data_IF_032671295014
#
_entry.id   IF_032671295014
#
_cell.length_a   1.000
_cell.length_b   1.000
_cell.length_c   1.000
_cell.angle_alpha   90.00
_cell.angle_beta   90.00
_cell.angle_gamma   90.00
#
_symmetry.space_group_name_H-M   'P 1'
#
loop_
_entity.id
_entity.type
_entity.pdbx_description
1 polymer ?
#
# COMPACT_ATOMS: atom_id res chain seq x y z
N UNK A 1 58.62 40.25 -29.13
CA UNK A 1 57.78 40.17 -27.52
C UNK A 1 56.50 40.87 -27.66
N UNK A 2 55.34 39.93 -27.17
CA UNK A 2 54.82 40.79 -26.09
C UNK A 2 52.83 40.44 -26.90
N UNK A 3 52.44 39.53 -25.45
CA UNK A 3 51.10 39.31 -25.79
C UNK A 3 50.18 39.87 -25.09
N UNK A 4 49.15 40.14 -25.52
CA UNK A 4 47.81 40.61 -25.30
C UNK A 4 46.65 41.79 -26.04
N UNK A 5 45.64 41.94 -25.84
CA UNK A 5 44.16 41.64 -24.81
C UNK A 5 43.31 40.72 -25.90
N UNK A 6 42.94 39.69 -25.49
CA UNK A 6 41.29 39.34 -25.62
C UNK A 6 40.87 40.07 -24.76
N UNK A 7 39.52 40.46 -24.51
CA UNK A 7 38.48 40.26 -23.72
C UNK A 7 37.14 41.50 -24.21
N UNK A 8 35.96 41.16 -24.44
CA UNK A 8 34.40 42.01 -24.24
C UNK A 8 33.81 40.93 -25.24
N UNK A 9 33.60 39.65 -24.84
CA UNK A 9 32.46 38.78 -24.54
C UNK A 9 32.10 38.19 -23.44
N UNK A 10 31.82 39.46 -22.67
CA UNK A 10 30.89 38.82 -21.16
C UNK A 10 29.24 38.80 -21.52
N UNK A 11 29.19 38.13 -22.60
CA UNK A 11 27.78 37.34 -22.73
C UNK A 11 27.51 36.54 -21.35
N UNK A 12 26.49 37.61 -21.22
CA UNK A 12 25.48 37.04 -19.92
C UNK A 12 25.14 35.26 -20.08
N UNK A 13 25.82 34.54 -19.37
CA UNK A 13 25.42 32.96 -19.75
C UNK A 13 24.84 32.54 -18.31
N UNK A 14 24.93 33.13 -17.54
CA UNK A 14 24.57 32.78 -16.27
C UNK A 14 23.11 33.43 -15.95
N UNK A 15 21.91 32.34 -16.88
CA UNK A 15 20.53 32.17 -16.74
C UNK A 15 20.62 30.64 -15.72
N UNK A 16 19.88 31.00 -14.48
CA UNK A 16 19.24 30.18 -13.79
C UNK A 16 18.96 28.58 -13.99
N UNK A 17 20.51 27.78 -13.72
CA UNK A 17 20.96 26.42 -14.18
C UNK A 17 19.77 26.03 -12.07
N UNK A 18 20.09 26.66 -11.14
CA UNK A 18 19.79 26.92 -10.10
C UNK A 18 18.41 26.69 -10.11
N UNK A 19 17.51 27.48 -10.23
CA UNK A 19 16.22 28.01 -10.53
C UNK A 19 15.24 27.03 -11.36
N UNK A 20 15.65 26.80 -12.76
CA UNK A 20 15.24 25.90 -13.23
C UNK A 20 15.30 24.44 -12.57
N UNK A 21 16.48 24.16 -12.10
CA UNK A 21 16.73 22.65 -10.98
C UNK A 21 15.89 22.76 -9.74
N UNK A 22 15.39 24.17 -9.01
CA UNK A 22 14.62 23.53 -7.88
C UNK A 22 13.34 23.48 -8.42
N UNK A 23 12.85 24.45 -9.68
CA UNK A 23 11.62 24.25 -9.85
C UNK A 23 11.42 23.03 -10.65
N UNK A 24 11.96 22.42 -11.22
CA UNK A 24 11.48 20.70 -11.78
C UNK A 24 11.85 19.39 -10.73
N UNK A 25 13.01 20.01 -9.68
CA UNK A 25 12.72 19.26 -8.03
C UNK A 25 11.21 19.51 -7.63
N UNK A 26 10.73 20.81 -7.59
CA UNK A 26 9.91 21.52 -6.54
C UNK A 26 8.26 20.25 -7.45
N UNK A 27 8.50 20.53 -9.07
CA UNK A 27 7.62 19.76 -9.30
C UNK A 27 7.30 18.41 -9.73
N UNK A 28 8.50 17.78 -9.18
CA UNK A 28 8.48 16.05 -9.00
C UNK A 28 8.18 16.15 -7.60
N UNK A 29 8.12 16.82 -6.59
CA UNK A 29 7.49 16.31 -5.10
C UNK A 29 6.21 16.71 -5.29
N UNK A 30 5.24 17.99 -5.85
CA UNK A 30 3.83 18.14 -6.29
C UNK A 30 3.65 16.75 -6.55
N UNK A 31 4.11 16.46 -7.74
CA UNK A 31 3.53 15.47 -8.39
C UNK A 31 3.43 14.08 -7.62
N UNK A 32 4.39 14.01 -7.27
CA UNK A 32 4.78 12.46 -6.19
C UNK A 32 3.22 13.21 -5.00
N UNK A 33 3.01 13.72 -4.45
CA UNK A 33 2.22 14.20 -3.47
C UNK A 33 0.71 14.18 -3.67
N UNK A 34 0.24 14.84 -5.27
CA UNK A 34 -0.78 14.65 -5.72
C UNK A 34 -0.89 13.33 -6.19
N UNK A 35 0.03 12.64 -6.41
CA UNK A 35 -0.24 10.77 -7.03
C UNK A 35 -0.08 9.86 -5.51
N UNK A 36 0.53 10.68 -4.28
CA UNK A 36 0.18 9.75 -3.35
C UNK A 36 -0.86 10.11 -3.05
N UNK A 37 -1.93 11.78 -2.48
CA UNK A 37 -3.27 11.78 -2.34
C UNK A 37 -4.22 11.07 -3.25
N UNK A 38 -4.17 11.36 -4.27
CA UNK A 38 -5.08 10.23 -4.87
C UNK A 38 -5.18 9.45 -4.86
N UNK A 39 -3.86 8.35 -4.55
CA UNK A 39 -3.85 6.39 -4.41
C UNK A 39 -4.77 6.68 -2.60
N UNK A 40 -4.34 7.71 -1.90
CA UNK A 40 -5.21 7.75 -1.02
C UNK A 40 -6.18 8.04 -0.79
N UNK A 41 -7.37 8.27 -2.33
CA UNK A 41 -8.66 8.83 -2.53
C UNK A 41 -8.97 7.28 -2.99
N UNK A 42 -8.42 6.36 -3.76
CA UNK A 42 -9.03 5.55 -4.31
C UNK A 42 -9.89 5.18 -3.29
N UNK A 43 -11.07 4.35 -3.64
CA UNK A 43 -12.16 3.60 -3.20
C UNK A 43 -11.93 2.11 -3.22
N UNK A 44 -12.16 1.56 -2.21
CA UNK A 44 -12.18 0.00 -2.47
C UNK A 44 -13.04 -0.57 -3.47
N UNK A 45 -12.37 -1.11 -4.64
CA UNK A 45 -13.57 -2.23 -5.11
C UNK A 45 -13.81 -3.18 -4.38
N UNK A 46 -14.66 -4.24 -4.99
CA UNK A 46 -14.58 -5.72 -4.82
C UNK A 46 -14.10 -6.58 -5.62
N UNK A 47 -13.24 -7.31 -5.46
CA UNK A 47 -13.12 -8.92 -6.39
C UNK A 47 -14.28 -9.25 -7.22
N UNK A 48 -13.75 -9.45 -8.58
CA UNK A 48 -14.92 -10.02 -9.09
C UNK A 48 -15.35 -11.27 -8.98
N UNK A 49 -16.74 -11.10 -9.06
CA UNK A 49 -17.65 -12.23 -8.07
C UNK A 49 -17.83 -12.28 -6.68
N UNK A 50 -17.30 -10.78 -5.77
CA UNK A 50 -18.10 -10.69 -4.43
C UNK A 50 -19.22 -9.81 -4.70
N UNK A 51 -20.24 -10.78 -3.63
CA UNK A 51 -21.50 -9.97 -3.42
C UNK A 51 -21.59 -8.82 -3.30
N UNK A 52 -22.13 -7.25 -3.49
CA UNK A 52 -21.87 -6.58 -3.12
C UNK A 52 -22.82 -6.17 -1.92
N UNK A 53 -23.80 -7.03 -1.85
CA UNK A 53 -24.93 -7.16 -1.10
C UNK A 53 -24.51 -7.80 0.28
N UNK A 54 -23.47 -8.36 0.40
CA UNK A 54 -22.94 -9.62 1.31
C UNK A 54 -21.91 -8.33 2.30
N UNK A 55 -22.70 -7.47 3.73
CA UNK A 55 -22.02 -7.08 4.58
C UNK A 55 -20.36 -7.83 4.71
N UNK A 56 -20.36 -8.47 5.29
CA UNK A 56 -19.11 -9.73 5.28
C UNK A 56 -18.24 -9.00 4.51
N UNK A 57 -18.65 -9.74 3.10
CA UNK A 57 -17.44 -9.30 1.75
C UNK A 57 -16.70 -8.13 1.35
N UNK A 58 -18.19 -7.02 2.07
CA UNK A 58 -17.69 -5.21 2.22
C UNK A 58 -17.00 -5.41 3.08
N UNK A 59 -16.77 -5.66 4.06
CA UNK A 59 -15.82 -5.73 5.19
C UNK A 59 -14.70 -6.04 4.82
N UNK A 60 -14.61 -7.17 4.50
CA UNK A 60 -13.28 -7.93 3.56
C UNK A 60 -12.55 -6.63 3.02
N UNK A 61 -13.69 -6.76 1.72
CA UNK A 61 -12.77 -5.85 0.71
C UNK A 61 -12.38 -4.40 1.20
N UNK A 62 -13.04 -3.44 1.65
CA UNK A 62 -12.48 -2.29 2.39
C UNK A 62 -11.32 -2.61 3.06
N UNK A 63 -10.85 -3.42 4.31
CA UNK A 63 -9.80 -4.00 5.13
C UNK A 63 -9.04 -4.54 4.61
N UNK A 64 -8.75 -5.03 2.99
CA UNK A 64 -8.04 -5.77 3.05
C UNK A 64 -7.41 -4.78 1.44
N UNK A 65 -7.93 -3.94 1.06
CA UNK A 65 -8.07 -2.27 0.68
C UNK A 65 -6.97 -1.55 1.09
N UNK A 66 -6.96 -1.19 2.25
CA UNK A 66 -5.94 -0.55 3.09
C UNK A 66 -4.24 -1.14 2.66
N UNK A 67 -3.86 -2.10 2.94
CA UNK A 67 -2.64 -3.21 2.56
C UNK A 67 -2.46 -2.41 1.20
N UNK A 68 -3.29 -2.47 -0.09
CA UNK A 68 -3.06 -2.06 -1.13
C UNK A 68 -2.80 -0.60 -1.58
N UNK A 69 -3.67 -0.02 -1.14
CA UNK A 69 -3.69 1.69 -0.63
C UNK A 69 -2.34 2.28 -0.54
N UNK A 70 -2.07 1.68 1.18
CA UNK A 70 -0.33 1.92 1.29
C UNK A 70 0.45 1.71 0.08
N UNK A 71 0.57 0.24 -0.14
CA UNK A 71 1.60 0.52 -1.32
C UNK A 71 1.32 1.03 -2.52
N UNK A 72 0.17 1.43 -3.23
CA UNK A 72 -0.37 2.59 -3.83
C UNK A 72 0.32 3.56 -3.82
N UNK A 73 0.24 3.99 -2.29
CA UNK A 73 0.54 5.31 -2.04
C UNK A 73 2.03 5.43 -2.03
N UNK A 74 3.03 4.49 -2.18
CA UNK A 74 4.19 4.22 -1.65
C UNK A 74 4.91 4.06 -3.28
N UNK A 75 4.22 3.53 -4.10
CA UNK A 75 4.54 3.74 -5.55
C UNK A 75 4.34 4.97 -6.23
N UNK A 76 3.56 5.37 -5.32
CA UNK A 76 3.08 6.73 -6.69
C UNK A 76 3.77 8.13 -6.14
N UNK A 77 4.75 7.58 -4.43
CA UNK A 77 5.73 8.64 -4.00
C UNK A 77 7.14 8.32 -4.90
N UNK A 78 7.61 7.18 -5.33
CA UNK A 78 8.98 6.55 -5.40
C UNK A 78 9.11 6.99 -7.08
N UNK A 79 7.81 6.54 -8.26
CA UNK A 79 7.60 6.37 -9.31
C UNK A 79 8.00 7.53 -10.80
N UNK A 80 7.62 9.20 -9.56
CA UNK A 80 7.87 9.85 -10.50
C UNK A 80 9.63 11.13 -10.29
N UNK A 81 10.32 10.46 -9.28
CA UNK A 81 11.26 10.56 -9.26
C UNK A 81 12.03 9.42 -10.06
N UNK A 82 11.82 8.34 -9.99
CA UNK A 82 12.74 7.64 -11.11
C UNK A 82 12.48 8.22 -12.91
N UNK A 83 10.86 8.44 -13.04
CA UNK A 83 11.24 9.43 -14.08
C UNK A 83 11.95 10.57 -14.05
N UNK A 84 12.43 11.56 -12.98
CA UNK A 84 12.60 12.68 -12.89
C UNK A 84 14.23 11.98 -13.13
N UNK A 85 14.75 11.30 -12.61
CA UNK A 85 16.25 10.59 -12.76
C UNK A 85 16.49 9.94 -14.58
N UNK A 86 15.63 8.98 -15.13
CA UNK A 86 15.52 9.01 -16.36
C UNK A 86 15.94 10.54 -17.02
N UNK A 87 14.93 11.44 -16.74
CA UNK A 87 15.35 12.95 -17.52
C UNK A 87 15.93 13.53 -17.58
N UNK A 88 17.34 13.25 -16.23
CA UNK A 88 17.75 13.90 -16.07
C UNK A 88 19.28 14.29 -16.52
N UNK A 89 19.87 15.45 -17.26
CA UNK A 89 20.76 15.77 -18.16
C UNK A 89 21.72 16.01 -17.43
N UNK A 90 21.44 16.69 -16.12
CA UNK A 90 23.20 17.37 -14.95
C UNK A 90 24.05 16.19 -14.69
N UNK A 91 24.38 16.45 -14.01
CA UNK A 91 25.93 15.27 -13.05
C UNK A 91 25.83 13.72 -13.93
N UNK A 92 26.70 13.34 -13.93
CA UNK A 92 26.18 11.88 -14.54
C UNK A 92 26.07 11.22 -13.25
N UNK A 93 27.41 11.52 -11.84
CA UNK A 93 27.29 10.84 -10.82
C UNK A 93 25.72 10.83 -9.42
N UNK A 94 25.33 12.12 -9.73
CA UNK A 94 24.11 12.51 -9.10
C UNK A 94 23.10 12.22 -9.76
N UNK A 95 22.95 11.42 -11.32
CA UNK A 95 21.71 10.97 -11.97
C UNK A 95 22.00 9.76 -11.71
N UNK A 96 23.03 8.70 -11.52
CA UNK A 96 23.40 7.36 -11.39
C UNK A 96 22.81 7.07 -9.61
N UNK A 97 23.15 7.41 -8.88
CA UNK A 97 22.59 7.74 -7.22
C UNK A 97 21.20 7.65 -7.32
N UNK A 98 20.40 8.69 -8.15
CA UNK A 98 19.05 8.61 -8.25
C UNK A 98 18.50 7.91 -8.59
N UNK A 99 19.02 7.25 -9.86
CA UNK A 99 18.05 6.00 -10.52
C UNK A 99 18.91 4.75 -9.33
N UNK A 100 19.65 4.66 -9.14
CA UNK A 100 19.75 3.25 -8.20
C UNK A 100 18.85 3.31 -7.16
N UNK A 101 18.95 4.93 -6.20
CA UNK A 101 17.87 4.92 -5.16
C UNK A 101 16.42 4.71 -6.12
N UNK A 102 16.04 5.19 -6.91
CA UNK A 102 14.46 5.23 -7.09
C UNK A 102 14.53 3.66 -7.64
N UNK A 103 14.94 2.98 -8.61
CA UNK A 103 14.62 1.49 -8.94
C UNK A 103 14.70 0.71 -8.05
N UNK A 104 15.60 0.83 -6.95
CA UNK A 104 15.27 0.21 -5.68
C UNK A 104 14.11 0.42 -5.24
N UNK A 105 13.76 1.81 -4.57
CA UNK A 105 12.46 1.95 -4.06
C UNK A 105 11.22 1.59 -5.24
N UNK A 106 11.73 1.58 -6.74
CA UNK A 106 10.34 1.08 -7.31
C UNK A 106 10.12 -0.51 -7.03
N UNK A 107 11.14 -1.22 -7.01
CA UNK A 107 11.37 -2.33 -7.21
C UNK A 107 10.64 -3.13 -5.89
N UNK A 108 10.84 -2.43 -4.55
CA UNK A 108 9.82 -2.57 -3.21
C UNK A 108 8.81 -2.31 -3.06
N UNK A 109 8.29 -1.32 -4.05
CA UNK A 109 7.05 -0.77 -3.56
C UNK A 109 6.45 -1.86 -4.48
N UNK A 110 6.47 -1.89 -5.26
CA UNK A 110 5.79 -2.84 -6.60
C UNK A 110 5.89 -4.54 -5.97
N UNK A 111 6.83 -4.36 -5.67
CA UNK A 111 6.52 -5.92 -4.46
C UNK A 111 5.58 -6.21 -3.77
N UNK A 112 5.35 -5.27 -2.87
CA UNK A 112 4.47 -4.94 -2.16
C UNK A 112 3.17 -4.52 -2.67
N UNK A 113 3.11 -4.14 -3.97
CA UNK A 113 2.10 -3.52 -4.30
C UNK A 113 1.17 -5.13 -5.11
N UNK A 114 2.11 -6.03 -5.66
CA UNK A 114 1.83 -7.29 -6.15
C UNK A 114 1.44 -7.99 -4.91
N UNK A 115 2.02 -8.20 -4.14
CA UNK A 115 1.62 -8.75 -2.67
C UNK A 115 0.50 -8.28 -2.21
N UNK A 116 0.13 -6.99 -2.06
CA UNK A 116 -1.34 -6.91 -1.74
C UNK A 116 -2.14 -6.93 -2.76
N UNK A 117 -2.27 -6.98 -3.73
CA UNK A 117 -2.94 -7.59 -5.06
C UNK A 117 -3.10 -9.19 -5.02
N UNK A 118 -2.30 -9.71 -4.46
CA UNK A 118 -2.64 -11.15 -4.66
C UNK A 118 -3.73 -11.23 -3.26
N UNK A 119 -3.46 -10.80 -2.38
CA UNK A 119 -4.74 -10.88 -1.27
C UNK A 119 -5.54 -10.37 -2.09
N UNK A 120 -6.11 -9.81 -2.86
CA UNK A 120 -7.24 -9.44 -3.59
C UNK A 120 -7.92 -9.74 -4.64
N UNK A 121 -6.78 -10.32 -5.55
CA UNK A 121 -7.05 -11.22 -6.66
C UNK A 121 -8.09 -11.98 -6.23
N UNK A 122 -7.68 -13.13 -5.32
CA UNK A 122 -8.43 -14.38 -4.96
C UNK A 122 -9.52 -14.12 -4.39
N UNK A 123 -10.68 -14.96 -4.62
CA UNK A 123 -11.90 -14.89 -3.86
C UNK A 123 -12.10 -15.33 -2.50
N UNK A 124 -12.41 -14.53 -1.61
CA UNK A 124 -12.44 -14.56 -0.07
C UNK A 124 -13.22 -15.67 0.39
N UNK A 125 -12.56 -16.82 1.21
CA UNK A 125 -13.30 -18.01 1.66
C UNK A 125 -13.60 -17.50 2.56
N UNK A 126 -14.81 -18.39 3.10
CA UNK A 126 -15.66 -18.15 4.20
C UNK A 126 -15.13 -19.38 5.31
N UNK A 127 -14.69 -19.08 6.61
CA UNK A 127 -14.10 -19.85 7.26
C UNK A 127 -14.93 -19.89 8.40
N UNK A 128 -15.76 -20.75 8.85
CA UNK A 128 -16.66 -20.80 10.15
C UNK A 128 -15.48 -21.76 11.05
N UNK A 129 -15.83 -21.70 12.08
CA UNK A 129 -14.80 -22.03 13.80
C UNK A 129 -15.20 -21.16 14.97
N UNK A 130 -14.30 -22.03 16.03
CA UNK A 130 -14.63 -21.30 17.23
C UNK A 130 -12.81 -20.65 18.09
N UNK A 131 -13.61 -19.26 18.38
CA UNK A 131 -11.85 -19.10 18.77
C UNK A 131 -11.82 -19.67 20.12
N UNK A 132 -10.51 -20.32 19.36
CA UNK A 132 -9.58 -20.94 21.35
C UNK A 132 -9.01 -19.53 21.87
N UNK A 133 -8.20 -18.56 20.69
CA UNK A 133 -7.80 -17.18 21.75
C UNK A 133 -7.21 -16.85 20.66
N UNK A 134 -7.07 -15.12 21.13
CA UNK A 134 -6.47 -13.85 20.39
C UNK A 134 -5.43 -13.18 21.26
N UNK A 135 -4.54 -12.99 20.38
CA UNK A 135 -3.35 -12.04 20.93
C UNK A 135 -2.84 -11.31 19.99
N UNK A 136 -3.11 -9.70 20.36
CA UNK A 136 -3.43 -8.90 19.42
C UNK A 136 -3.97 -8.43 18.58
N UNK A 137 -3.37 -8.85 17.17
CA UNK A 137 -4.42 -8.87 15.17
C UNK A 137 -3.90 -10.59 15.56
N UNK A 138 -3.90 -11.46 15.71
CA UNK A 138 -3.63 -12.72 14.94
C UNK A 138 -5.15 -13.39 16.32
N UNK A 139 -5.90 -14.32 15.63
CA UNK A 139 -7.09 -15.30 16.09
C UNK A 139 -6.70 -16.61 15.77
N UNK A 140 -6.58 -17.45 16.81
CA UNK A 140 -6.68 -18.56 16.86
C UNK A 140 -7.96 -19.44 16.91
N UNK A 141 -8.49 -20.24 16.18
CA UNK A 141 -9.38 -21.28 16.23
C UNK A 141 -9.41 -22.64 16.88
N UNK A 142 -10.13 -23.31 17.22
CA UNK A 142 -10.19 -24.58 17.57
C UNK A 142 -9.86 -25.45 16.64
N UNK A 143 -9.24 -25.76 16.73
CA UNK A 143 -8.50 -27.07 15.42
C UNK A 143 -7.20 -26.78 15.10
N UNK A 144 -6.21 -25.72 15.51
CA UNK A 144 -4.78 -24.98 15.23
C UNK A 144 -5.09 -24.35 14.13
N UNK A 145 -6.25 -23.38 13.36
CA UNK A 145 -5.76 -23.01 12.29
C UNK A 145 -5.94 -21.28 12.99
N UNK A 146 -4.76 -20.40 12.31
CA UNK A 146 -4.83 -18.88 12.91
C UNK A 146 -4.72 -18.59 11.70
N UNK A 147 -5.06 -17.35 12.33
CA UNK A 147 -5.48 -15.94 10.87
C UNK A 147 -4.88 -14.69 11.41
N UNK A 148 -4.85 -14.30 9.96
CA UNK A 148 -4.14 -12.24 10.72
C UNK A 148 -5.36 -11.79 10.42
N UNK A 149 -5.75 -10.73 11.35
CA UNK A 149 -6.77 -9.79 11.56
C UNK A 149 -6.16 -8.53 10.74
N UNK A 150 -6.85 -8.30 9.88
CA UNK A 150 -6.38 -7.17 8.88
C UNK A 150 -7.91 -6.73 9.07
N UNK A 151 -7.96 -5.75 10.67
CA UNK A 151 -9.50 -5.01 10.90
C UNK A 151 -8.96 -3.77 11.31
N UNK A 152 -10.11 -2.58 10.44
CA UNK A 152 -9.48 -0.96 11.31
C UNK A 152 -9.43 -0.80 12.62
N UNK A 153 -8.74 -0.15 13.39
CA UNK A 153 -8.32 -0.11 14.94
C UNK A 153 -9.72 0.31 15.10
N UNK A 154 -10.69 0.63 14.52
CA UNK A 154 -12.26 0.75 15.22
C UNK A 154 -12.65 -0.45 15.09
N UNK A 155 -12.78 -1.59 14.35
CA UNK A 155 -13.50 -3.00 14.35
C UNK A 155 -12.58 -3.53 14.97
N UNK A 156 -11.19 -3.50 15.21
CA UNK A 156 -11.11 -4.40 16.17
C UNK A 156 -11.05 -3.86 17.73
N UNK A 157 -11.36 -2.76 18.14
CA UNK A 157 -11.57 -2.19 19.46
C UNK A 157 -13.32 -2.66 19.23
N UNK A 158 -13.97 -2.78 18.23
CA UNK A 158 -15.51 -3.12 19.09
C UNK A 158 -15.23 -4.90 18.48
N UNK A 159 -14.97 -5.26 18.49
CA UNK A 159 -14.63 -6.70 18.51
C UNK A 159 -14.18 -7.42 19.29
N UNK A 160 -12.85 -6.47 20.00
CA UNK A 160 -12.70 -7.24 21.29
C UNK A 160 -13.79 -7.83 22.99
N UNK A 161 -14.48 -6.69 22.89
CA UNK A 161 -15.56 -7.13 24.29
C UNK A 161 -15.93 -8.40 24.02
N UNK A 162 -15.95 -8.80 22.93
CA UNK A 162 -16.75 -10.50 22.03
C UNK A 162 -15.71 -11.35 21.47
N UNK A 163 -15.06 -10.88 21.32
CA UNK A 163 -13.99 -11.50 20.21
C UNK A 163 -12.99 -12.71 21.48
N UNK A 164 -13.67 -13.14 22.24
CA UNK A 164 -13.11 -14.52 23.33
C UNK A 164 -13.20 -15.77 22.65
N UNK A 165 -12.00 -16.51 23.46
CA UNK A 165 -12.14 -17.95 23.74
C UNK A 165 -13.82 -18.75 24.02
N UNK A 166 -14.09 -19.71 23.14
CA UNK A 166 -15.40 -20.95 22.90
C UNK A 166 -16.60 -19.94 22.28
N UNK A 167 -16.32 -18.81 21.61
CA UNK A 167 -17.05 -18.22 20.57
C UNK A 167 -17.04 -18.17 19.45
N UNK A 168 -18.40 -18.85 18.49
CA UNK A 168 -18.43 -19.40 16.92
C UNK A 168 -18.08 -17.85 16.41
N UNK A 169 -17.60 -18.41 15.61
CA UNK A 169 -16.90 -16.67 14.33
C UNK A 169 -17.18 -17.67 12.56
N UNK A 170 -17.70 -16.32 12.51
CA UNK A 170 -17.69 -16.72 10.93
C UNK A 170 -16.52 -15.53 10.18
N UNK A 171 -15.28 -15.90 9.29
CA UNK A 171 -14.50 -15.23 8.85
C UNK A 171 -14.24 -14.97 7.40
N UNK A 172 -14.24 -14.18 7.11
CA UNK A 172 -13.47 -14.13 5.24
C UNK A 172 -12.51 -13.52 5.23
N UNK A 173 -11.76 -14.65 4.72
CA UNK A 173 -10.23 -14.82 4.78
C UNK A 173 -9.19 -14.91 3.32
N UNK A 174 -8.65 -14.24 3.42
CA UNK A 174 -7.68 -14.21 2.20
C UNK A 174 -6.91 -15.35 1.68
N UNK A 175 -6.27 -15.68 0.80
CA UNK A 175 -4.83 -17.11 0.61
C UNK A 175 -4.21 -17.11 1.71
N UNK A 176 -3.82 -15.82 1.76
CA UNK A 176 -2.64 -15.63 2.58
C UNK A 176 -3.01 -15.55 3.88
N UNK A 177 -4.12 -15.84 4.35
CA UNK A 177 -4.49 -16.04 5.68
C UNK A 177 -5.14 -14.55 6.57
N UNK A 178 -4.75 -13.65 6.05
CA UNK A 178 -5.69 -12.44 6.10
C UNK A 178 -7.43 -12.04 6.17
N UNK A 179 -7.55 -12.68 7.74
CA UNK A 179 -8.74 -12.09 7.62
C UNK A 179 -9.28 -10.40 7.80
N UNK A 180 -10.21 -10.52 6.87
CA UNK A 180 -10.88 -8.79 5.98
C UNK A 180 -12.25 -8.61 7.23
N UNK A 181 -12.66 -9.93 7.57
CA UNK A 181 -14.26 -9.15 8.42
C UNK A 181 -14.42 -10.65 9.05
N UNK A 182 -14.79 -10.18 10.46
CA UNK A 182 -15.05 -11.17 11.55
C UNK A 182 -16.51 -11.02 12.16
N UNK A 183 -17.33 -11.68 11.66
CA UNK A 183 -18.67 -11.63 12.35
C UNK A 183 -18.94 -13.05 13.14
N UNK A 184 -19.54 -12.67 14.80
CA UNK A 184 -20.18 -14.00 15.96
C UNK A 184 -20.96 -14.06 15.43
N UNK A 185 -21.13 -15.81 15.08
CA UNK A 185 -22.18 -16.71 14.54
C UNK A 185 -23.06 -16.92 15.61
N UNK A 186 -24.44 -15.80 15.82
CA UNK A 186 -25.27 -16.27 16.71
C UNK A 186 -25.99 -17.03 16.39
N UNK A 187 -26.14 -17.83 15.23
CA UNK A 187 -26.12 -19.39 15.01
C UNK A 187 -25.46 -20.05 15.89
N UNK A 188 -26.27 -20.42 17.05
CA UNK A 188 -25.63 -21.35 17.65
C UNK A 188 -25.54 -23.04 17.02
N UNK A 189 -25.82 -23.08 15.93
CA UNK A 189 -25.43 -24.62 15.31
C UNK A 189 -24.13 -25.16 15.74
N UNK A 190 -23.93 -25.60 16.36
CA UNK A 190 -22.70 -26.74 16.45
C UNK A 190 -22.14 -26.97 15.34
N UNK A 191 -20.91 -26.65 14.90
CA UNK A 191 -20.41 -27.60 13.73
C UNK A 191 -21.08 -29.35 14.05
N UNK A 192 -21.72 -29.37 12.90
CA UNK A 192 -21.79 -30.82 12.95
C UNK A 192 -20.66 -31.79 12.77
N UNK A 193 -20.36 -32.59 13.56
CA UNK A 193 -19.32 -33.61 13.67
C UNK A 193 -18.34 -33.49 12.01
#
# INVERSE_FOLDING_TARGET
>A
MTVAARRSLRASWRIDLHEVRLGRVGLTLAVSVGLMMLALHVPSFLPSGADPADSGQRAYARNIWQETQTSLALVSMVLPWLVYGLLWQGAPWGRRILLVVATAGVIGTTWLALLSAESYSALPRQVAGVVDHVQGRTLWLQGGASYYLVLSDAELRSAQPWLRSGIPVTLWVSPRGHAGSVVEDESGASPGY
#
